data_IF_609403411430
#
_entry.id   IF_609403411430
#
_cell.length_a   1.000
_cell.length_b   1.000
_cell.length_c   1.000
_cell.angle_alpha   90.00
_cell.angle_beta   90.00
_cell.angle_gamma   90.00
#
_symmetry.space_group_name_H-M   'P 1'
#
loop_
_entity.id
_entity.type
_entity.pdbx_description
1 polymer ?
#
# COMPACT_ATOMS: atom_id res chain seq x y z
N UNK A 1 -25.52 -13.83 6.55
CA UNK A 1 -24.26 -14.90 7.02
C UNK A 1 -23.52 -14.62 7.27
N UNK A 2 -22.67 -14.28 8.31
CA UNK A 2 -21.38 -14.12 7.85
C UNK A 2 -20.60 -14.76 7.61
N UNK A 3 -19.85 -13.91 6.13
CA UNK A 3 -18.50 -14.81 5.17
C UNK A 3 -17.67 -14.64 6.66
N UNK A 4 -16.83 -15.83 6.14
CA UNK A 4 -15.66 -16.18 7.40
C UNK A 4 -14.43 -15.03 6.58
N UNK A 5 -14.28 -14.40 7.72
CA UNK A 5 -12.83 -13.18 6.98
C UNK A 5 -11.55 -14.46 6.62
N UNK A 6 -11.45 -14.20 5.53
CA UNK A 6 -10.38 -15.00 4.59
C UNK A 6 -9.05 -14.62 4.86
N UNK A 7 -8.55 -15.00 6.02
CA UNK A 7 -7.52 -14.33 6.47
C UNK A 7 -6.32 -14.92 5.46
N UNK A 8 -5.20 -13.82 5.30
CA UNK A 8 -4.50 -14.29 3.98
C UNK A 8 -2.62 -13.97 4.78
N UNK A 9 -2.13 -14.22 4.08
CA UNK A 9 -0.49 -14.25 4.59
C UNK A 9 0.24 -13.91 3.07
N UNK A 10 1.34 -12.71 3.74
CA UNK A 10 2.32 -12.36 2.35
C UNK A 10 3.36 -13.44 2.83
N UNK A 11 4.12 -14.04 1.48
CA UNK A 11 5.24 -14.53 2.02
C UNK A 11 6.16 -13.65 2.14
N UNK A 12 7.16 -14.03 3.30
CA UNK A 12 8.45 -12.89 3.75
C UNK A 12 9.64 -12.84 2.88
N UNK A 13 9.40 -13.65 1.71
CA UNK A 13 10.43 -13.88 0.84
C UNK A 13 10.09 -13.03 -0.95
N UNK A 14 8.99 -13.54 -0.93
CA UNK A 14 8.44 -13.26 -2.23
C UNK A 14 6.98 -12.46 -2.50
N UNK A 15 6.79 -11.70 -1.39
CA UNK A 15 5.51 -10.79 -0.93
C UNK A 15 4.44 -11.26 -1.75
N UNK A 16 4.04 -12.74 -2.25
CA UNK A 16 2.97 -13.43 -2.56
C UNK A 16 2.00 -13.94 -1.52
N UNK A 17 0.73 -13.26 -1.76
CA UNK A 17 -0.36 -13.49 -0.99
C UNK A 17 -1.05 -14.56 -0.94
N UNK A 18 -1.61 -15.09 -0.16
CA UNK A 18 -2.34 -16.13 -0.44
C UNK A 18 -3.08 -16.43 0.68
N UNK A 19 -4.09 -17.15 0.44
CA UNK A 19 -4.98 -17.87 1.57
C UNK A 19 -4.60 -18.31 2.78
N UNK A 20 -4.64 -17.50 4.37
CA UNK A 20 -3.98 -18.63 5.60
C UNK A 20 -5.20 -19.61 5.90
N UNK A 21 -4.93 -20.68 5.54
CA UNK A 21 -5.97 -21.70 6.45
C UNK A 21 -6.25 -21.55 7.98
N UNK A 22 -7.16 -21.82 8.25
CA UNK A 22 -7.34 -21.49 10.11
C UNK A 22 -6.91 -22.64 10.88
N UNK A 23 -6.45 -22.05 11.76
CA UNK A 23 -5.39 -23.17 12.81
C UNK A 23 -3.83 -23.03 12.09
N UNK A 24 -3.59 -23.10 11.03
CA UNK A 24 -2.03 -23.01 10.59
C UNK A 24 -0.99 -22.00 11.31
N UNK A 25 0.31 -23.17 11.52
CA UNK A 25 1.25 -22.05 12.58
C UNK A 25 2.49 -22.05 11.27
N UNK A 26 1.97 -22.37 9.97
CA UNK A 26 3.18 -21.50 9.21
C UNK A 26 2.14 -22.06 7.66
N UNK A 27 2.70 -21.60 6.57
CA UNK A 27 2.33 -21.81 5.23
C UNK A 27 3.71 -21.72 4.18
N UNK A 28 3.58 -22.64 3.25
CA UNK A 28 4.10 -22.90 2.02
C UNK A 28 4.17 -21.82 1.34
N UNK A 29 4.75 -21.08 0.40
CA UNK A 29 4.04 -20.14 -0.74
C UNK A 29 4.23 -20.93 -1.89
N UNK A 30 3.06 -20.71 -2.47
CA UNK A 30 2.73 -21.23 -3.59
C UNK A 30 3.58 -20.51 -5.08
N UNK A 31 4.09 -19.86 -4.92
CA UNK A 31 5.06 -19.00 -6.05
C UNK A 31 6.87 -19.80 -5.56
N UNK A 32 7.04 -19.46 -4.55
CA UNK A 32 8.48 -19.40 -4.54
C UNK A 32 8.77 -20.51 -3.40
N UNK A 33 7.71 -20.90 -2.57
CA UNK A 33 7.79 -21.95 -2.22
C UNK A 33 8.52 -21.83 -0.46
N UNK A 34 8.80 -20.87 -0.47
CA UNK A 34 9.51 -20.42 1.03
C UNK A 34 8.27 -20.84 2.20
N UNK A 35 8.62 -21.14 3.29
CA UNK A 35 8.01 -21.16 4.34
C UNK A 35 8.18 -20.00 5.17
N UNK A 36 6.83 -19.52 5.35
CA UNK A 36 6.80 -18.67 6.19
C UNK A 36 6.12 -18.91 7.36
N UNK A 37 6.40 -18.55 8.69
CA UNK A 37 5.99 -19.42 9.98
C UNK A 37 5.10 -17.84 10.72
N UNK A 38 4.31 -18.77 10.82
CA UNK A 38 2.84 -17.13 11.57
C UNK A 38 3.31 -16.86 13.18
N UNK A 39 4.42 -17.64 13.98
CA UNK A 39 4.97 -17.24 15.12
C UNK A 39 6.07 -16.59 15.09
N UNK A 40 6.73 -16.19 13.81
CA UNK A 40 7.97 -15.75 13.63
C UNK A 40 7.30 -14.30 12.92
N UNK A 41 6.35 -14.27 12.35
CA UNK A 41 5.50 -13.01 11.75
C UNK A 41 5.39 -11.71 12.44
N UNK A 42 6.61 -10.92 13.48
CA UNK A 42 6.30 -10.15 13.87
C UNK A 42 5.08 -9.13 14.08
N UNK A 43 4.49 -9.09 12.92
CA UNK A 43 3.29 -8.10 12.92
C UNK A 43 2.11 -8.94 13.33
N UNK A 44 2.42 -9.99 13.84
CA UNK A 44 1.17 -10.92 14.30
C UNK A 44 0.90 -10.50 15.52
N UNK A 45 1.54 -9.67 16.54
CA UNK A 45 1.30 -9.31 17.38
C UNK A 45 0.70 -8.14 17.59
N UNK A 46 0.30 -7.68 16.73
CA UNK A 46 -0.25 -6.56 16.08
C UNK A 46 -1.67 -6.50 16.93
N UNK A 47 -2.28 -5.89 17.81
CA UNK A 47 -4.04 -6.56 18.28
C UNK A 47 -5.08 -6.02 16.92
N UNK A 48 -5.46 -6.90 16.11
CA UNK A 48 -6.20 -6.90 14.89
C UNK A 48 -7.58 -6.52 15.37
N UNK A 49 -8.25 -5.38 15.20
CA UNK A 49 -9.79 -4.79 15.54
C UNK A 49 -10.30 -4.00 14.14
N UNK A 50 -11.46 -4.85 13.73
CA UNK A 50 -12.28 -3.99 12.36
C UNK A 50 -12.63 -2.59 13.32
N UNK A 51 -12.50 -1.79 12.52
CA UNK A 51 -12.13 -0.25 12.11
C UNK A 51 -13.25 0.46 10.87
N UNK A 52 -13.83 0.51 10.67
CA UNK A 52 -14.66 1.40 9.35
C UNK A 52 -14.21 2.02 9.11
N UNK A 53 -12.87 2.68 9.71
CA UNK A 53 -12.43 3.97 8.60
C UNK A 53 -10.79 3.40 9.65
N UNK A 54 -9.99 2.99 8.85
CA UNK A 54 -8.36 2.60 8.51
C UNK A 54 -7.22 3.36 7.63
N UNK A 55 -6.44 3.70 8.11
CA UNK A 55 -4.95 4.40 6.99
C UNK A 55 -3.81 3.94 7.72
N UNK A 56 -3.36 3.91 6.02
CA UNK A 56 -2.01 3.76 6.07
C UNK A 56 -1.25 4.68 5.62
N UNK A 57 -0.34 5.34 6.64
CA UNK A 57 0.74 6.42 6.49
C UNK A 57 1.93 6.22 6.01
N UNK A 58 2.62 6.60 5.15
CA UNK A 58 4.33 6.45 5.26
C UNK A 58 4.70 7.43 4.46
N UNK A 59 6.12 7.88 5.50
CA UNK A 59 6.45 9.04 5.09
C UNK A 59 7.99 8.72 5.21
N UNK A 60 8.91 8.89 4.07
CA UNK A 60 10.31 8.78 4.09
C UNK A 60 11.08 9.83 3.84
N UNK A 61 12.03 10.47 4.59
CA UNK A 61 12.93 11.42 4.34
C UNK A 61 14.31 10.76 4.02
N UNK A 62 14.75 9.75 3.89
CA UNK A 62 15.95 9.61 3.69
C UNK A 62 17.41 9.61 4.43
N UNK A 63 16.90 10.10 5.52
CA UNK A 63 17.55 11.19 6.52
C UNK A 63 19.70 10.40 6.07
N UNK A 64 20.25 11.08 6.22
CA UNK A 64 21.63 10.48 6.13
C UNK A 64 22.16 9.34 5.19
N UNK A 65 21.66 9.85 3.67
CA UNK A 65 22.00 9.41 2.51
C UNK A 65 21.80 10.36 1.68
N UNK A 66 22.41 9.70 0.09
CA UNK A 66 22.80 10.96 -1.07
C UNK A 66 20.80 11.36 -0.83
N UNK A 67 19.86 10.66 -1.04
CA UNK A 67 18.56 10.87 -1.30
C UNK A 67 17.59 11.59 -0.61
N UNK A 68 18.64 12.23 0.30
CA UNK A 68 17.70 12.67 1.15
C UNK A 68 16.58 13.82 1.08
N UNK A 69 15.21 14.02 1.09
CA UNK A 69 14.20 14.19 1.28
C UNK A 69 13.59 15.60 2.60
N UNK A 70 13.36 16.57 2.13
CA UNK A 70 12.72 17.44 3.32
C UNK A 70 10.94 17.59 3.48
N UNK A 71 10.65 17.25 4.37
CA UNK A 71 9.26 17.46 4.87
C UNK A 71 8.17 16.03 4.41
N UNK A 72 8.95 15.24 3.94
CA UNK A 72 7.75 14.34 3.68
C UNK A 72 7.51 13.19 5.38
N UNK A 73 8.20 13.36 6.17
CA UNK A 73 8.01 13.02 7.53
C UNK A 73 7.03 14.13 8.54
N UNK A 74 7.23 15.17 7.85
CA UNK A 74 6.12 16.05 8.73
C UNK A 74 4.75 16.55 7.63
N UNK A 75 4.79 15.65 6.06
CA UNK A 75 3.95 15.42 5.45
C UNK A 75 2.61 14.73 6.15
N UNK A 76 3.61 13.49 6.32
CA UNK A 76 3.01 12.00 7.02
C UNK A 76 2.58 12.49 8.30
N UNK A 77 2.95 13.18 9.19
CA UNK A 77 2.32 13.60 10.39
C UNK A 77 0.85 14.76 10.02
N UNK A 78 1.24 15.83 9.37
CA UNK A 78 -0.09 16.85 8.69
C UNK A 78 -1.40 15.45 8.72
N UNK A 79 -1.06 14.44 7.70
CA UNK A 79 -1.85 13.38 7.52
C UNK A 79 -2.78 12.72 8.27
N UNK A 80 -1.99 12.17 9.29
CA UNK A 80 -2.44 11.94 10.09
C UNK A 80 -3.37 12.81 10.92
N UNK A 81 -3.03 13.66 11.83
CA UNK A 81 -3.67 14.24 12.06
C UNK A 81 -4.99 15.25 11.70
N UNK A 82 -5.08 15.22 10.31
CA UNK A 82 -6.05 15.59 9.32
C UNK A 82 -6.75 14.50 9.60
N UNK A 83 -6.66 13.09 9.59
CA UNK A 83 -7.36 12.25 9.99
C UNK A 83 -7.95 12.09 10.71
N UNK A 84 -7.46 12.07 11.78
CA UNK A 84 -7.99 12.42 13.16
C UNK A 84 -9.21 13.24 13.40
N UNK A 85 -8.56 14.32 13.23
CA UNK A 85 -9.43 15.81 13.78
C UNK A 85 -10.14 16.22 12.62
N UNK A 86 -10.40 15.65 11.92
CA UNK A 86 -11.43 16.26 10.48
C UNK A 86 -12.07 15.18 9.99
N UNK A 87 -11.97 14.12 9.83
CA UNK A 87 -12.21 13.21 8.98
C UNK A 87 -12.99 11.90 10.24
N UNK A 88 -12.59 12.27 11.56
CA UNK A 88 -12.97 11.14 12.60
C UNK A 88 -12.37 9.92 12.32
N UNK A 89 -11.35 9.56 12.37
CA UNK A 89 -10.25 8.53 11.99
C UNK A 89 -9.83 7.72 13.37
N UNK A 90 -9.65 6.64 14.07
CA UNK A 90 -9.98 6.07 15.18
C UNK A 90 -8.20 6.60 14.96
N UNK A 91 -7.09 7.10 16.14
CA UNK A 91 -5.89 7.01 16.36
C UNK A 91 -5.59 5.26 16.01
N UNK A 92 -5.82 4.46 16.80
CA UNK A 92 -5.57 3.40 16.93
C UNK A 92 -5.75 2.25 15.56
N UNK A 93 -6.79 3.33 14.89
CA UNK A 93 -6.88 2.72 13.17
C UNK A 93 -6.08 3.22 12.33
N UNK A 94 -5.09 3.70 12.62
CA UNK A 94 -4.27 4.55 12.37
C UNK A 94 -2.72 3.72 12.08
N UNK A 95 -1.93 2.83 10.86
CA UNK A 95 -0.53 2.61 10.58
C UNK A 95 0.49 3.54 10.27
N UNK A 96 0.96 4.27 11.07
CA UNK A 96 2.35 5.12 10.64
C UNK A 96 3.58 4.88 10.55
N UNK A 97 3.94 4.87 9.44
CA UNK A 97 5.30 4.05 8.97
C UNK A 97 6.72 5.31 8.75
N UNK A 98 7.42 5.76 9.69
CA UNK A 98 8.27 6.93 8.99
C UNK A 98 9.62 6.31 9.87
N UNK A 99 10.76 7.08 9.26
CA UNK A 99 12.29 7.04 10.10
C UNK A 99 12.44 7.20 10.76
N UNK A 100 12.88 6.75 12.33
CA UNK A 100 13.17 7.21 13.19
C UNK A 100 12.31 6.67 14.36
N UNK A 101 11.40 5.54 14.17
CA UNK A 101 10.10 4.89 15.14
C UNK A 101 10.92 4.05 15.58
N UNK A 102 10.88 4.06 17.20
CA UNK A 102 11.55 2.91 18.18
C UNK A 102 11.21 1.74 18.20
N UNK A 103 9.74 1.34 17.30
CA UNK A 103 8.94 0.12 16.78
C UNK A 103 9.28 -0.14 15.82
N UNK A 104 10.54 -1.34 15.49
CA UNK A 104 10.82 -2.17 13.79
C UNK A 104 9.90 -2.04 13.17
N UNK A 105 8.90 -2.60 13.58
CA UNK A 105 7.56 -2.60 12.65
C UNK A 105 7.11 -1.18 11.96
N UNK A 106 7.59 -0.35 12.40
CA UNK A 106 6.89 1.56 11.77
C UNK A 106 8.19 1.44 11.01
N UNK A 107 9.23 1.39 10.87
CA UNK A 107 9.98 1.87 9.87
C UNK A 107 9.73 1.25 8.93
N UNK A 108 10.03 2.19 7.61
CA UNK A 108 9.34 2.00 6.41
C UNK A 108 10.10 1.48 5.53
N UNK A 109 10.10 -0.06 5.68
CA UNK A 109 11.12 -0.85 4.72
C UNK A 109 10.13 -1.55 3.85
N UNK A 110 10.52 -2.13 2.52
CA UNK A 110 9.65 -3.04 1.63
C UNK A 110 8.39 -3.47 2.31
N UNK A 111 9.34 -4.45 3.25
CA UNK A 111 8.86 -5.71 4.16
C UNK A 111 7.28 -4.79 4.81
N UNK A 112 7.65 -4.01 5.52
CA UNK A 112 6.36 -3.44 6.30
C UNK A 112 5.84 -2.67 5.29
N UNK A 113 6.13 -1.96 4.57
CA UNK A 113 4.84 -1.66 3.40
C UNK A 113 3.76 -1.79 3.21
N UNK A 114 4.92 -3.15 2.67
CA UNK A 114 3.96 -3.91 1.37
C UNK A 114 2.66 -5.18 2.35
N UNK A 115 3.60 -4.75 4.20
CA UNK A 115 2.86 -5.86 5.30
C UNK A 115 1.67 -4.95 5.42
N UNK A 116 1.89 -3.25 5.70
CA UNK A 116 0.74 -2.36 5.89
C UNK A 116 -0.59 -2.12 5.59
N UNK A 117 -0.01 -2.01 3.92
CA UNK A 117 -0.71 -2.39 2.73
C UNK A 117 -1.98 -3.22 2.44
N UNK A 118 -1.40 -5.14 3.21
CA UNK A 118 -2.47 -6.00 3.37
C UNK A 118 -3.16 -5.64 4.41
N UNK A 119 -2.72 -5.17 5.66
CA UNK A 119 -3.44 -4.94 7.07
C UNK A 119 -4.53 -4.14 6.31
N UNK A 120 -4.33 -2.69 5.89
CA UNK A 120 -5.75 -2.09 5.43
C UNK A 120 -7.01 -2.79 4.71
N UNK A 121 -5.89 -3.41 3.90
CA UNK A 121 -7.25 -4.15 2.64
C UNK A 121 -7.54 -5.20 3.48
N UNK A 122 -6.97 -5.64 4.61
CA UNK A 122 -7.65 -7.43 5.16
C UNK A 122 -8.83 -6.44 6.34
N UNK A 123 -10.10 -8.01 5.99
CA UNK A 123 -11.48 -8.36 6.77
C UNK A 123 -12.43 -6.56 6.47
N UNK A 124 -11.98 -6.20 5.34
CA UNK A 124 -12.87 -5.27 4.85
C UNK A 124 -14.73 -5.53 4.71
N UNK A 125 -15.42 -4.54 5.30
CA UNK A 125 -16.86 -4.86 4.93
C UNK A 125 -17.17 -3.14 4.09
N UNK A 126 -18.45 -4.13 3.36
CA UNK A 126 -18.71 -2.76 2.11
C UNK A 126 -19.26 -1.51 3.50
N UNK A 127 -19.15 -0.44 2.63
CA UNK A 127 -19.09 1.33 3.77
C UNK A 127 -18.04 1.55 4.59
N UNK A 128 -16.77 0.61 4.30
CA UNK A 128 -15.16 0.95 4.62
C UNK A 128 -14.66 1.83 4.00
N UNK A 129 -14.14 2.99 4.78
CA UNK A 129 -13.29 4.04 4.34
C UNK A 129 -11.55 3.91 4.83
N UNK A 130 -11.09 3.74 3.15
CA UNK A 130 -9.39 3.26 3.51
C UNK A 130 -8.87 4.35 3.47
N UNK A 131 -7.74 4.91 3.63
CA UNK A 131 -6.61 6.10 3.11
C UNK A 131 -5.48 5.39 2.91
N UNK A 132 -4.49 5.39 2.05
CA UNK A 132 -3.23 5.01 1.71
C UNK A 132 -2.63 6.48 1.26
N UNK A 133 -1.73 7.15 2.26
CA UNK A 133 -1.23 8.11 2.26
C UNK A 133 0.43 7.87 2.05
N UNK A 134 1.53 8.14 0.94
CA UNK A 134 2.62 8.25 0.88
C UNK A 134 3.25 9.76 0.58
N UNK A 135 4.51 9.78 1.21
CA UNK A 135 4.87 10.83 1.18
C UNK A 135 6.44 10.54 1.05
N UNK A 136 7.30 10.53 -0.26
CA UNK A 136 9.04 9.70 -0.36
C UNK A 136 9.14 9.84 -2.25
N UNK A 137 10.16 9.46 -2.26
CA UNK A 137 10.79 9.64 -3.85
C UNK A 137 9.50 8.35 -4.36
N UNK A 138 9.54 8.53 -5.48
CA UNK A 138 8.82 7.57 -6.44
C UNK A 138 9.91 7.77 -7.96
N UNK A 139 9.90 6.56 -8.27
CA UNK A 139 10.69 6.28 -9.81
C UNK A 139 9.74 5.78 -10.70
N UNK A 140 10.18 5.87 -12.05
CA UNK A 140 9.77 5.32 -13.23
C UNK A 140 10.96 3.96 -13.84
N UNK A 141 10.75 2.90 -13.68
CA UNK A 141 11.36 1.51 -14.25
C UNK A 141 11.10 0.77 -15.21
N UNK A 142 11.93 0.45 -15.88
CA UNK A 142 11.07 0.02 -17.24
C UNK A 142 11.00 -1.42 -16.74
N UNK A 143 9.69 -2.18 -16.98
CA UNK A 143 9.11 -3.15 -16.91
C UNK A 143 9.58 -4.63 -18.26
N UNK A 144 10.65 -5.53 -17.75
CA UNK A 144 11.14 -6.47 -18.53
C UNK A 144 10.36 -7.79 -18.33
N UNK A 145 9.42 -8.42 -17.44
CA UNK A 145 8.65 -9.10 -17.31
C UNK A 145 7.11 -8.65 -17.41
N UNK A 146 6.46 -7.59 -18.44
CA UNK A 146 5.45 -7.69 -18.67
C UNK A 146 5.01 -7.96 -20.11
N UNK A 147 4.15 -8.81 -20.74
CA UNK A 147 3.85 -8.50 -22.65
C UNK A 147 3.25 -7.79 -22.76
N UNK A 148 3.47 -6.29 -23.56
CA UNK A 148 3.05 -5.75 -24.91
C UNK A 148 1.54 -5.11 -24.00
N UNK A 149 1.51 -4.18 -23.21
CA UNK A 149 -0.33 -4.03 -22.49
C UNK A 149 0.50 -2.59 -22.09
N UNK A 150 1.17 -2.34 -21.74
CA UNK A 150 1.55 -0.93 -21.33
C UNK A 150 2.80 -0.39 -22.15
N UNK A 151 2.93 1.02 -21.94
CA UNK A 151 4.30 1.70 -22.16
C UNK A 151 5.69 1.33 -22.00
N UNK A 152 6.04 0.25 -21.48
CA UNK A 152 6.88 -0.49 -21.27
C UNK A 152 7.59 -0.10 -19.96
N UNK A 153 6.52 0.36 -19.09
CA UNK A 153 7.38 1.26 -17.65
C UNK A 153 6.56 0.79 -16.39
N UNK A 154 7.01 0.49 -15.20
CA UNK A 154 6.52 0.35 -14.07
C UNK A 154 6.60 1.68 -13.19
N UNK A 155 5.54 2.50 -12.46
CA UNK A 155 5.79 3.55 -11.56
C UNK A 155 6.41 2.62 -9.94
N UNK A 156 6.99 3.12 -9.07
CA UNK A 156 7.29 2.61 -8.14
C UNK A 156 7.27 3.88 -6.94
N UNK A 157 7.40 2.98 -5.73
CA UNK A 157 7.80 3.54 -4.77
C UNK A 157 9.10 3.17 -3.90
N UNK A 158 9.70 4.25 -3.20
CA UNK A 158 11.14 3.95 -3.04
C UNK A 158 11.05 3.79 -1.45
N UNK A 159 10.95 2.12 -0.62
CA UNK A 159 11.14 2.39 0.69
C UNK A 159 12.34 2.40 0.92
N UNK A 160 12.48 2.80 2.23
CA UNK A 160 13.85 3.14 2.96
C UNK A 160 15.16 2.51 2.89
N UNK A 161 14.73 0.61 2.69
CA UNK A 161 15.97 -0.17 2.34
C UNK A 161 16.08 -0.43 0.64
N UNK A 162 15.33 0.73 0.07
CA UNK A 162 15.46 0.47 -1.70
C UNK A 162 16.73 -0.21 -1.89
N UNK A 163 18.16 0.27 -1.93
CA UNK A 163 19.10 0.08 -2.36
C UNK A 163 19.42 -1.62 -2.26
N UNK A 164 18.86 -2.11 -0.99
CA UNK A 164 19.07 -3.68 -0.91
C UNK A 164 17.72 -4.94 -1.36
N UNK A 165 16.63 -4.06 -1.19
CA UNK A 165 15.81 -5.16 -0.95
C UNK A 165 14.81 -4.21 -2.52
N UNK A 166 15.11 -3.35 -3.19
CA UNK A 166 14.59 -2.94 -4.44
C UNK A 166 13.16 -2.18 -3.87
N UNK A 167 13.01 -1.48 -5.51
CA UNK A 167 11.54 -0.58 -5.23
C UNK A 167 10.22 -1.59 -5.01
N UNK A 168 9.29 -0.73 -4.42
CA UNK A 168 7.82 -1.71 -4.45
C UNK A 168 7.48 -1.29 -6.13
N UNK A 169 6.93 -1.93 -6.79
CA UNK A 169 6.33 -1.77 -8.18
C UNK A 169 4.58 -1.52 -8.12
N UNK A 170 4.03 -0.76 -8.29
CA UNK A 170 2.42 -0.82 -8.87
C UNK A 170 1.97 -1.83 -8.71
N UNK A 171 2.29 -2.94 -9.31
CA UNK A 171 1.51 -4.29 -9.46
C UNK A 171 1.37 -4.70 -7.80
N UNK A 172 2.57 -4.65 -7.54
CA UNK A 172 2.98 -5.23 -5.47
C UNK A 172 2.19 -4.54 -4.88
N UNK A 173 1.57 -3.44 -5.20
CA UNK A 173 0.68 -2.60 -4.65
C UNK A 173 -0.93 -2.80 -4.56
N UNK A 174 -1.13 -3.35 -6.03
CA UNK A 174 -2.21 -3.15 -6.05
C UNK A 174 -2.67 -4.43 -5.67
N UNK A 175 -2.04 -5.35 -5.43
CA UNK A 175 -2.00 -6.93 -5.32
C UNK A 175 -2.20 -6.73 -3.72
N UNK A 176 -1.38 -6.12 -3.20
CA UNK A 176 -1.34 -5.91 -1.50
C UNK A 176 -2.64 -5.71 -1.16
N UNK A 177 -3.57 -4.54 -1.74
CA UNK A 177 -4.60 -3.75 -1.22
C UNK A 177 -5.47 -3.80 -2.33
N UNK A 178 -5.54 -3.08 -3.85
CA UNK A 178 -6.77 -3.31 -4.93
C UNK A 178 -7.57 -4.32 -4.96
N UNK A 179 -7.03 -5.30 -5.24
CA UNK A 179 -7.43 -6.62 -5.99
C UNK A 179 -8.45 -6.96 -5.23
N UNK A 180 -8.41 -6.52 -4.04
CA UNK A 180 -8.79 -7.34 -2.89
C UNK A 180 -9.89 -6.88 -1.55
N UNK A 181 -9.98 -5.29 -2.17
CA UNK A 181 -11.09 -4.94 -1.85
C UNK A 181 -12.98 -5.52 -2.25
N UNK A 182 -13.52 -5.59 -1.25
CA UNK A 182 -14.60 -6.37 -1.72
C UNK A 182 -15.81 -4.74 -2.26
N UNK A 183 -16.59 -5.25 -2.81
CA UNK A 183 -17.66 -4.09 -3.45
C UNK A 183 -18.33 -3.13 -1.95
N UNK A 184 -17.95 -1.68 -2.73
CA UNK A 184 -18.36 -1.16 -1.79
C UNK A 184 -17.67 -0.37 -0.36
N UNK A 185 -16.33 -0.47 -0.51
CA UNK A 185 -14.89 -0.22 -0.03
C UNK A 185 -14.96 0.49 -0.92
N UNK A 186 -14.32 2.12 -0.11
CA UNK A 186 -13.98 3.13 -0.76
C UNK A 186 -11.86 3.58 -0.35
N UNK A 187 -11.46 3.17 -1.12
CA UNK A 187 -9.96 3.27 -0.96
C UNK A 187 -9.80 5.07 -1.49
N UNK A 188 -9.02 5.83 -0.85
CA UNK A 188 -8.47 7.19 -1.11
C UNK A 188 -7.30 7.05 -1.10
N UNK A 189 -6.41 7.26 -1.99
CA UNK A 189 -5.08 7.03 -2.22
C UNK A 189 -3.93 8.28 -2.36
N UNK A 190 -3.27 8.97 -1.60
CA UNK A 190 -2.50 10.06 -1.30
C UNK A 190 -1.27 9.95 -1.96
N UNK A 191 -0.50 10.21 -2.88
CA UNK A 191 0.78 10.06 -3.15
C UNK A 191 1.56 11.17 -3.52
N UNK A 192 2.26 11.63 -3.07
CA UNK A 192 3.31 13.09 -2.89
C UNK A 192 4.38 12.41 -3.55
N UNK A 193 5.18 12.23 -4.53
CA UNK A 193 6.08 12.24 -4.58
C UNK A 193 6.42 12.53 -6.17
N UNK A 194 7.89 12.95 -6.52
CA UNK A 194 8.44 13.16 -7.73
C UNK A 194 7.74 12.68 -9.31
N UNK A 195 7.15 11.25 -9.03
CA UNK A 195 7.03 10.25 -10.37
C UNK A 195 5.81 9.93 -10.00
N UNK A 196 4.28 11.35 -11.00
CA UNK A 196 3.41 10.69 -10.56
C UNK A 196 2.30 10.05 -11.33
N UNK A 197 2.83 9.53 -12.34
CA UNK A 197 2.05 8.58 -13.06
C UNK A 197 1.60 7.13 -12.40
N UNK A 198 0.43 6.80 -12.00
CA UNK A 198 -0.24 5.64 -12.31
C UNK A 198 0.00 4.77 -10.86
N UNK A 199 0.57 5.21 -10.11
CA UNK A 199 1.21 4.31 -8.51
C UNK A 199 0.81 3.15 -7.92
N UNK A 200 -1.21 3.05 -8.63
CA UNK A 200 -1.73 2.14 -8.24
C UNK A 200 -2.07 0.92 -9.53
N UNK A 201 -2.08 1.45 -10.53
CA UNK A 201 -2.72 0.84 -11.72
C UNK A 201 -4.25 0.84 -11.97
N UNK A 202 -4.47 1.76 -11.78
CA UNK A 202 -6.11 2.31 -11.74
C UNK A 202 -6.76 2.02 -13.17
N UNK A 203 -7.95 1.56 -13.16
CA UNK A 203 -8.98 1.19 -14.07
C UNK A 203 -9.09 2.68 -14.88
N UNK A 204 -9.38 3.59 -14.06
CA UNK A 204 -9.54 5.00 -14.28
C UNK A 204 -8.54 5.95 -13.68
N UNK A 205 -8.24 7.05 -15.00
CA UNK A 205 -6.73 8.21 -14.63
C UNK A 205 -7.98 9.60 -14.89
N UNK A 206 -8.12 9.98 -14.33
CA UNK A 206 -8.55 11.34 -14.48
C UNK A 206 -7.32 12.16 -14.21
N UNK A 207 -6.93 13.16 -15.52
CA UNK A 207 -5.94 14.09 -15.69
C UNK A 207 -6.47 15.40 -15.79
N UNK A 208 -6.62 16.41 -14.63
CA UNK A 208 -6.54 17.59 -15.09
C UNK A 208 -5.93 18.77 -15.36
N UNK A 209 -6.22 18.78 -17.26
CA UNK A 209 -5.26 20.15 -18.02
C UNK A 209 -5.54 21.42 -17.34
N UNK A 210 -4.73 21.89 -16.73
CA UNK A 210 -4.83 23.55 -16.63
C UNK A 210 -5.05 24.53 -17.68
N UNK A 211 -5.06 23.88 -18.97
CA UNK A 211 -4.85 24.51 -20.30
C UNK A 211 -5.89 24.19 -21.49
N UNK A 212 -6.75 23.47 -21.12
CA UNK A 212 -7.80 22.95 -21.90
C UNK A 212 -9.04 23.38 -21.75
N UNK A 213 -9.96 23.69 -22.04
CA UNK A 213 -11.70 23.65 -21.98
C UNK A 213 -12.36 22.43 -22.61
N UNK A 214 -11.29 21.59 -22.56
CA UNK A 214 -11.91 20.08 -23.15
C UNK A 214 -11.29 18.96 -21.98
N UNK A 215 -12.39 18.39 -21.53
CA UNK A 215 -12.29 17.25 -20.04
C UNK A 215 -12.70 15.91 -20.95
N UNK A 216 -11.57 15.51 -21.78
CA UNK A 216 -11.46 14.22 -21.88
C UNK A 216 -11.30 12.65 -20.92
N UNK A 217 -11.95 11.99 -20.68
CA UNK A 217 -11.90 10.75 -19.66
C UNK A 217 -11.37 9.61 -20.35
N UNK A 218 -9.99 9.05 -20.04
CA UNK A 218 -9.22 8.01 -20.56
C UNK A 218 -9.78 6.75 -19.81
N UNK A 219 -10.57 6.09 -20.17
CA UNK A 219 -10.38 4.26 -19.98
C UNK A 219 -9.23 3.36 -20.79
N UNK A 220 -8.70 3.17 -19.29
CA UNK A 220 -8.09 2.15 -19.49
C UNK A 220 -9.51 0.88 -19.94
N UNK A 221 -9.42 0.34 -20.63
CA UNK A 221 -9.98 -1.04 -20.83
C UNK A 221 -10.47 -1.73 -19.20
N UNK A 222 -11.29 -2.16 -19.24
CA UNK A 222 -11.41 -3.54 -18.25
C UNK A 222 -11.82 -2.92 -16.67
N UNK A 223 -13.30 -2.72 -16.31
CA UNK A 223 -13.85 -2.81 -15.24
C UNK A 223 -13.22 -2.54 -13.62
N UNK A 224 -13.36 -1.06 -12.91
CA UNK A 224 -14.44 -1.21 -11.43
C UNK A 224 -13.27 0.07 -11.26
N UNK A 225 -14.72 1.27 -10.70
CA UNK A 225 -14.58 2.37 -10.34
C UNK A 225 -13.86 2.40 -8.76
N UNK A 226 -13.01 2.77 -8.91
CA UNK A 226 -12.43 3.11 -6.93
C UNK A 226 -11.71 4.85 -7.21
N UNK A 227 -12.75 5.46 -6.20
CA UNK A 227 -12.93 6.84 -5.73
C UNK A 227 -11.97 6.54 -4.55
#
# INVERSE_FOLDING_TARGET
>A
MNTPVMLVMMCSRCHFIQPLPQGAKSITCDVCKFITFLDHDPHSRLPWQHSPKRAVICGISYRKSSHELKGSINDAKCMKDLLITRFGFPESAIFMLTEGETDPLKTPTKNNLLWALNWLGQSCRPKDSLVFHYSGHGSRLRNYRLREVDDGYNETLCPMDFETQGMIFDDEINRAIVERLPPEVKLHAIIDSCHRKSVLELSFLYRKNRSAIHYPWFLRQDDSLII
#
